data_IF_716418700739
#
_entry.id   IF_716418700739
#
_cell.length_a   1.000
_cell.length_b   1.000
_cell.length_c   1.000
_cell.angle_alpha   90.00
_cell.angle_beta   90.00
_cell.angle_gamma   90.00
#
_symmetry.space_group_name_H-M   'P 1'
#
loop_
_entity.id
_entity.type
_entity.pdbx_description
1 polymer ?
#
# COMPACT_ATOMS: atom_id res chain seq x y z
N UNK A 1 -1.99 13.97 10.20
CA UNK A 1 -2.18 12.79 8.97
C UNK A 1 -1.74 13.29 7.59
N UNK A 2 -1.92 14.33 7.00
CA UNK A 2 -0.74 14.14 5.77
C UNK A 2 1.20 14.60 6.38
N UNK A 3 1.17 14.95 7.41
CA UNK A 3 2.51 14.69 7.82
C UNK A 3 2.93 13.30 8.20
N UNK A 4 1.72 12.50 8.51
CA UNK A 4 2.40 10.70 9.07
C UNK A 4 2.23 10.35 7.63
N UNK A 5 1.25 10.22 6.59
CA UNK A 5 1.76 10.04 5.37
C UNK A 5 2.62 9.86 4.47
N UNK A 6 3.08 11.32 4.62
CA UNK A 6 4.33 11.68 3.90
C UNK A 6 5.72 11.00 4.33
N UNK A 7 5.60 10.57 6.09
CA UNK A 7 6.65 9.78 6.72
C UNK A 7 6.37 8.65 6.04
N UNK A 8 5.16 7.67 6.02
CA UNK A 8 5.40 6.16 5.96
C UNK A 8 5.80 6.12 4.42
N UNK A 9 5.18 7.34 3.67
CA UNK A 9 5.52 6.78 2.01
C UNK A 9 7.38 7.56 2.10
N UNK A 10 8.00 8.11 2.87
CA UNK A 10 9.46 8.35 2.93
C UNK A 10 9.59 6.55 3.68
N UNK A 11 9.81 6.24 4.86
CA UNK A 11 9.97 5.16 4.97
C UNK A 11 9.87 4.20 4.27
N UNK A 12 8.97 4.09 3.05
CA UNK A 12 8.80 2.95 1.99
C UNK A 12 10.24 2.98 1.05
N UNK A 13 10.12 4.00 0.71
CA UNK A 13 11.59 4.61 -0.33
C UNK A 13 12.25 4.59 0.17
N UNK A 14 12.72 5.03 1.21
CA UNK A 14 13.88 4.70 2.10
C UNK A 14 14.47 3.29 2.26
N UNK A 15 13.50 2.56 2.16
CA UNK A 15 13.33 1.10 3.17
C UNK A 15 13.89 0.52 1.44
N UNK A 16 13.24 0.53 0.66
CA UNK A 16 13.20 -0.15 -1.00
C UNK A 16 14.69 0.67 -1.56
N UNK A 17 15.18 1.91 -1.04
CA UNK A 17 16.81 2.15 -1.90
C UNK A 17 17.13 1.93 -0.61
N UNK A 18 17.51 1.50 0.68
CA UNK A 18 18.35 1.30 1.32
C UNK A 18 18.58 -0.15 1.35
N UNK A 19 17.78 -1.59 1.26
CA UNK A 19 17.86 -2.34 0.36
C UNK A 19 18.47 -2.87 -0.99
N UNK A 20 18.16 -1.97 -1.90
CA UNK A 20 19.10 -2.09 -3.40
C UNK A 20 20.63 -1.86 -2.94
N UNK A 21 20.77 -0.45 -2.08
CA UNK A 21 22.32 -0.53 -1.66
C UNK A 21 22.67 -1.64 -0.84
N UNK A 22 22.58 -2.57 0.15
CA UNK A 22 22.54 -3.69 0.53
C UNK A 22 22.95 -5.02 -0.04
N UNK A 23 21.72 -5.48 -1.21
CA UNK A 23 21.53 -6.83 -1.67
C UNK A 23 22.11 -7.07 -2.70
N UNK A 24 22.41 -6.29 -3.81
CA UNK A 24 23.20 -6.17 -5.04
C UNK A 24 21.72 -7.14 -5.78
N UNK A 25 20.53 -6.39 -5.22
CA UNK A 25 19.67 -7.53 -5.98
C UNK A 25 18.97 -6.22 -6.52
N UNK A 26 18.50 -7.03 -7.85
CA UNK A 26 18.03 -5.52 -8.48
C UNK A 26 16.00 -5.36 -8.25
N UNK A 27 16.18 -5.57 -7.21
CA UNK A 27 15.00 -4.41 -6.51
C UNK A 27 14.82 -3.35 -6.96
N UNK A 28 14.51 -3.05 -8.51
CA UNK A 28 14.56 -1.55 -9.09
C UNK A 28 12.51 -1.37 -8.84
N UNK A 29 12.41 -0.60 -7.74
CA UNK A 29 10.99 0.40 -7.88
C UNK A 29 10.85 0.68 -9.26
N UNK A 30 9.48 0.22 -10.20
CA UNK A 30 9.36 1.03 -10.90
C UNK A 30 8.20 1.83 -10.95
N UNK A 31 8.70 2.92 -10.43
CA UNK A 31 7.99 4.55 -10.34
C UNK A 31 6.65 4.49 -10.64
N UNK A 32 6.45 3.71 -11.63
CA UNK A 32 5.07 4.06 -12.81
C UNK A 32 4.26 2.68 -12.48
N UNK A 33 4.59 2.49 -11.79
CA UNK A 33 3.75 0.53 -11.83
C UNK A 33 3.64 0.83 -9.84
N UNK A 34 4.79 1.40 -8.99
CA UNK A 34 4.22 1.05 -7.52
C UNK A 34 3.68 2.21 -7.07
N UNK A 35 3.87 3.69 -7.53
CA UNK A 35 3.79 4.88 -6.89
C UNK A 35 2.24 4.67 -6.27
N UNK A 36 1.62 4.09 -7.04
CA UNK A 36 0.27 4.04 -6.81
C UNK A 36 -0.25 3.41 -6.06
N UNK A 37 0.28 2.37 -5.44
CA UNK A 37 -0.13 0.83 -4.68
C UNK A 37 0.62 1.48 -3.34
N UNK A 38 1.77 2.22 -2.92
CA UNK A 38 2.50 2.30 -2.58
C UNK A 38 1.67 3.65 -1.75
N UNK A 39 1.37 5.03 -2.34
CA UNK A 39 0.79 5.55 -1.55
C UNK A 39 -0.42 5.35 -1.22
N UNK A 40 -1.50 4.10 -1.32
CA UNK A 40 -2.36 3.91 -1.39
C UNK A 40 -2.66 2.74 0.10
N UNK A 41 -1.27 2.29 -0.08
CA UNK A 41 -0.75 1.57 1.47
C UNK A 41 -0.74 2.44 2.49
N UNK A 42 0.17 3.37 2.03
CA UNK A 42 0.45 4.48 3.20
C UNK A 42 -0.96 5.75 3.65
N UNK A 43 -1.49 5.49 2.41
CA UNK A 43 -3.04 6.32 3.00
C UNK A 43 -3.74 5.52 3.74
N UNK A 44 -4.14 3.97 3.72
CA UNK A 44 -4.52 3.21 4.49
C UNK A 44 -3.83 2.83 5.93
N UNK A 45 -2.69 2.84 6.42
CA UNK A 45 -2.43 2.80 7.38
C UNK A 45 -2.08 3.88 8.42
N UNK A 46 -2.08 5.01 7.62
CA UNK A 46 -1.73 6.94 8.45
C UNK A 46 -2.87 7.32 8.50
N UNK A 47 -3.80 7.17 7.77
CA UNK A 47 -5.36 7.73 7.88
C UNK A 47 -7.06 6.72 7.78
N UNK A 48 -6.99 6.17 7.17
CA UNK A 48 -7.86 4.69 7.50
C UNK A 48 -7.80 4.40 8.72
N UNK A 49 -6.46 4.16 9.12
CA UNK A 49 -6.30 3.54 10.23
C UNK A 49 -7.13 4.41 11.73
N UNK A 50 -7.36 5.10 11.40
CA UNK A 50 -7.65 5.74 13.07
C UNK A 50 -9.46 5.70 12.96
N UNK A 51 -10.06 5.04 11.91
CA UNK A 51 -11.22 4.79 12.22
C UNK A 51 -11.93 3.43 13.07
N UNK A 52 -12.90 3.84 13.70
CA UNK A 52 -13.27 2.95 14.20
C UNK A 52 -13.85 1.59 13.32
N UNK A 53 -14.29 0.20 14.22
CA UNK A 53 -14.93 -0.54 13.41
C UNK A 53 -15.97 -0.83 12.19
N UNK A 54 -16.92 0.45 12.53
CA UNK A 54 -17.64 1.06 11.71
C UNK A 54 -17.13 1.77 10.64
N UNK A 55 -16.36 2.89 11.06
CA UNK A 55 -15.97 3.39 10.13
C UNK A 55 -14.51 2.70 8.94
N UNK A 56 -14.14 1.44 9.36
CA UNK A 56 -13.41 0.70 8.89
C UNK A 56 -14.22 0.00 7.36
N UNK A 57 -15.14 -0.46 8.18
CA UNK A 57 -15.79 -0.78 7.01
C UNK A 57 -16.32 0.13 5.86
N UNK A 58 -16.75 1.40 6.21
CA UNK A 58 -16.86 2.70 4.95
C UNK A 58 -15.53 2.73 4.15
N UNK A 59 -14.59 3.28 5.20
CA UNK A 59 -13.16 3.41 4.48
C UNK A 59 -12.69 2.29 3.33
N UNK A 60 -13.35 1.15 3.81
CA UNK A 60 -13.06 -0.33 2.86
C UNK A 60 -13.83 -0.04 1.48
N UNK A 61 -15.07 0.10 1.83
CA UNK A 61 -15.67 0.58 0.49
C UNK A 61 -15.73 1.63 -0.40
N UNK A 62 -15.47 2.70 0.27
CA UNK A 62 -15.32 3.86 -0.23
C UNK A 62 -14.27 3.92 -1.10
N UNK A 63 -12.82 3.41 -0.22
CA UNK A 63 -11.90 3.78 -1.02
C UNK A 63 -11.80 3.12 -1.96
N UNK A 64 -12.04 1.92 -2.26
CA UNK A 64 -12.26 0.57 -3.17
C UNK A 64 -12.95 1.21 -4.29
N UNK A 65 -14.26 2.12 -4.45
CA UNK A 65 -15.13 2.27 -5.10
C UNK A 65 -14.31 3.73 -5.81
N UNK A 66 -13.49 4.21 -5.05
CA UNK A 66 -13.15 6.01 -5.24
C UNK A 66 -11.81 5.30 -6.72
N UNK A 67 -10.88 4.50 -6.14
CA UNK A 67 -9.69 3.79 -6.86
C UNK A 67 -10.16 3.23 -8.48
N UNK A 68 -11.71 2.09 -8.41
CA UNK A 68 -12.42 1.84 -9.69
C UNK A 68 -12.86 3.26 -10.40
N UNK A 69 -13.20 4.42 -9.85
CA UNK A 69 -14.28 5.32 -10.58
C UNK A 69 -12.76 5.91 -11.01
N UNK A 70 -11.68 6.05 -10.65
CA UNK A 70 -10.49 7.15 -11.23
C UNK A 70 -9.87 6.16 -11.91
N UNK A 71 -10.36 5.06 -12.23
CA UNK A 71 -9.51 4.02 -13.22
C UNK A 71 -8.33 3.61 -12.93
N UNK A 72 -8.20 3.52 -11.56
CA UNK A 72 -7.14 2.83 -10.56
C UNK A 72 -6.48 1.30 -11.24
N UNK A 73 -5.32 1.26 -11.91
CA UNK A 73 -4.83 -0.11 -12.44
C UNK A 73 -4.93 -1.25 -11.43
N UNK A 74 -4.59 -0.95 -10.29
CA UNK A 74 -4.19 -1.30 -9.17
C UNK A 74 -4.79 -1.66 -7.62
N UNK A 75 -6.33 -1.67 -8.34
CA UNK A 75 -7.31 -2.00 -7.37
C UNK A 75 -7.09 -3.03 -6.35
N UNK A 76 -7.28 -2.89 -5.04
CA UNK A 76 -6.93 -4.30 -4.33
C UNK A 76 -8.07 -5.43 -4.54
N UNK A 77 -7.46 -6.63 -4.61
CA UNK A 77 -8.09 -7.98 -4.73
C UNK A 77 -8.94 -8.26 -3.65
N UNK A 78 -10.12 -8.63 -4.19
CA UNK A 78 -11.66 -9.10 -3.64
C UNK A 78 -11.06 -10.41 -2.89
N UNK A 79 -11.39 -11.44 -1.73
CA UNK A 79 -12.61 -11.01 -0.82
C UNK A 79 -12.12 -9.93 0.16
N UNK A 80 -10.83 -10.01 0.91
CA UNK A 80 -10.44 -9.07 1.91
C UNK A 80 -10.53 -7.84 1.52
N UNK A 81 -10.43 -7.33 3.06
CA UNK A 81 -10.41 -5.84 3.44
C UNK A 81 -9.07 -4.80 2.39
N UNK A 82 -9.03 -3.54 2.93
CA UNK A 82 -7.97 -2.96 2.08
C UNK A 82 -6.68 -3.18 3.01
N UNK A 83 -6.74 -3.33 4.46
CA UNK A 83 -6.52 -3.47 5.67
C UNK A 83 -5.32 -5.03 5.63
N UNK A 84 -5.65 -6.07 4.72
CA UNK A 84 -5.12 -6.94 4.82
C UNK A 84 -4.15 -7.37 3.41
N UNK A 85 -4.62 -6.46 3.06
CA UNK A 85 -3.27 -6.31 1.98
C UNK A 85 -1.45 -5.32 2.51
N UNK A 86 -0.71 -5.86 1.81
CA UNK A 86 0.90 -5.16 1.89
C UNK A 86 1.15 -5.16 -0.10
N UNK A 87 1.49 -4.44 -0.25
CA UNK A 87 2.53 -4.40 -2.08
C UNK A 87 4.17 -4.82 -1.80
N UNK A 88 4.25 -6.34 -2.62
CA UNK A 88 4.97 -6.56 -3.06
C UNK A 88 5.69 -5.62 -4.24
N UNK A 89 6.56 -5.35 -3.84
CA UNK A 89 7.31 -4.47 -4.69
C UNK A 89 8.16 -5.35 -6.19
N UNK A 90 8.39 -6.54 -5.68
CA UNK A 90 9.09 -7.63 -6.46
C UNK A 90 8.03 -8.65 -7.76
N UNK A 91 6.87 -8.76 -6.95
CA UNK A 91 5.51 -8.94 -7.77
C UNK A 91 5.18 -8.23 -8.45
N UNK A 92 5.17 -7.10 -8.56
CA UNK A 92 4.39 -5.78 -8.87
C UNK A 92 2.66 -6.09 -8.18
N UNK A 93 2.60 -6.62 -7.06
CA UNK A 93 1.39 -7.17 -6.76
C UNK A 93 0.46 -7.40 -4.90
N UNK A 94 -0.57 -6.99 -5.09
CA UNK A 94 -1.00 -7.35 -4.00
C UNK A 94 -0.94 -8.26 -3.18
N UNK A 95 -0.19 -8.88 -1.78
CA UNK A 95 -0.32 -9.67 -1.15
C UNK A 95 -0.68 -9.90 0.33
N UNK A 96 -1.37 -10.48 1.10
CA UNK A 96 -1.72 -10.83 2.01
C UNK A 96 -0.31 -10.52 3.74
N UNK A 97 -0.78 -8.99 4.03
CA UNK A 97 0.25 -8.71 4.78
C UNK A 97 0.92 -9.99 6.04
N UNK A 98 -0.28 -10.62 5.83
CA UNK A 98 -0.10 -12.09 7.40
C UNK A 98 0.53 -13.01 6.88
N UNK A 99 0.43 -13.29 5.18
CA UNK A 99 1.92 -14.43 4.68
C UNK A 99 2.95 -13.66 4.67
N UNK A 100 3.69 -12.61 5.26
CA UNK A 100 4.62 -11.81 4.55
C UNK A 100 5.78 -12.42 5.99
N UNK A 101 4.54 -12.28 6.99
CA UNK A 101 5.19 -12.59 8.62
C UNK A 101 5.64 -14.01 8.53
N UNK A 102 7.13 -14.48 8.40
CA UNK A 102 7.64 -16.03 9.15
C UNK A 102 8.32 -15.61 10.64
#
# INVERSE_FOLDING_TARGET
LVSSLMRMMDSLFNHHITTKLENDSPLEIDLDVDLEPLFMFSLVWSVCCTTDSAGRKCMNGWLRNKMEQMGSGCTFPKPDTIYDYSWDVTTHSWVLWMDTID
#
